data_IF_118394231506
#
_entry.id   IF_118394231506
#
_cell.length_a   1.000
_cell.length_b   1.000
_cell.length_c   1.000
_cell.angle_alpha   90.00
_cell.angle_beta   90.00
_cell.angle_gamma   90.00
#
_symmetry.space_group_name_H-M   'P 1'
#
loop_
_entity.id
_entity.type
_entity.pdbx_description
1 polymer ?
#
# COMPACT_ATOMS: atom_id res chain seq x y z
N UNK A 1 -27.96 16.12 -23.48
CA UNK A 1 -27.91 17.37 -22.04
C UNK A 1 -27.26 16.43 -21.07
N UNK A 2 -25.86 16.17 -21.16
CA UNK A 2 -24.71 15.29 -20.26
C UNK A 2 -23.40 15.85 -20.14
N UNK A 3 -23.03 16.72 -20.30
CA UNK A 3 -21.69 17.73 -20.21
C UNK A 3 -21.53 17.96 -18.86
N UNK A 4 -22.38 18.57 -17.80
CA UNK A 4 -22.26 19.69 -16.75
C UNK A 4 -21.71 18.58 -15.55
N UNK A 5 -22.10 17.31 -15.55
CA UNK A 5 -22.17 16.23 -14.23
C UNK A 5 -20.26 15.76 -14.32
N UNK A 6 -19.83 15.79 -15.29
CA UNK A 6 -18.26 15.14 -15.70
C UNK A 6 -17.38 15.93 -15.00
N UNK A 7 -17.61 17.64 -14.82
CA UNK A 7 -16.84 19.15 -14.55
C UNK A 7 -16.76 19.10 -13.00
N UNK A 8 -17.99 18.87 -12.84
CA UNK A 8 -17.84 19.39 -11.52
C UNK A 8 -17.27 17.88 -10.62
N UNK A 9 -17.79 16.87 -10.81
CA UNK A 9 -17.09 15.76 -9.98
C UNK A 9 -15.74 15.51 -10.24
N UNK A 10 -15.25 16.02 -11.37
CA UNK A 10 -13.59 16.17 -11.46
C UNK A 10 -13.16 17.01 -10.59
N UNK A 11 -13.65 18.25 -10.33
CA UNK A 11 -13.44 19.22 -9.67
C UNK A 11 -13.54 18.84 -7.98
N UNK A 12 -14.78 18.56 -7.68
CA UNK A 12 -14.90 17.86 -6.32
C UNK A 12 -14.06 16.59 -6.43
N UNK A 13 -13.56 15.51 -6.59
CA UNK A 13 -12.40 14.81 -6.71
C UNK A 13 -10.96 15.67 -6.47
N UNK A 14 -10.57 16.47 -7.39
CA UNK A 14 -8.91 17.54 -7.12
C UNK A 14 -9.01 17.94 -5.76
N UNK A 15 -9.93 18.79 -5.31
CA UNK A 15 -10.23 19.21 -4.21
C UNK A 15 -10.37 18.37 -2.80
N UNK A 16 -10.33 17.37 -2.87
CA UNK A 16 -10.21 16.27 -1.75
C UNK A 16 -9.44 15.59 -1.84
N UNK A 17 -8.80 15.18 -3.57
CA UNK A 17 -7.13 14.81 -3.11
C UNK A 17 -6.25 15.98 -2.68
N UNK A 18 -6.41 16.88 -2.81
CA UNK A 18 -6.00 18.22 -2.42
C UNK A 18 -5.93 18.06 -0.64
N UNK A 19 -6.71 18.14 -0.32
CA UNK A 19 -7.32 17.97 1.02
C UNK A 19 -7.07 16.76 1.99
N UNK A 20 -6.71 15.59 1.57
CA UNK A 20 -6.42 14.61 1.80
C UNK A 20 -4.97 14.53 1.92
N UNK A 21 -4.09 14.85 0.82
CA UNK A 21 -2.57 14.56 0.66
C UNK A 21 -1.74 16.48 2.11
N UNK A 22 -2.87 17.04 2.69
CA UNK A 22 -2.84 17.86 3.50
C UNK A 22 -3.08 17.72 4.54
N UNK A 23 -4.08 16.31 5.10
CA UNK A 23 -4.57 15.51 6.25
C UNK A 23 -3.42 15.81 7.30
N UNK A 24 -3.79 16.04 8.52
CA UNK A 24 -2.69 16.17 9.81
C UNK A 24 -1.75 14.48 9.77
N UNK A 25 -2.79 13.40 9.46
CA UNK A 25 -2.80 12.19 9.02
C UNK A 25 -1.81 11.90 7.50
N UNK A 26 -2.11 12.93 6.73
CA UNK A 26 -1.27 12.82 5.81
C UNK A 26 0.77 12.67 5.60
N UNK A 27 0.77 11.90 5.22
CA UNK A 27 2.76 11.52 5.33
C UNK A 27 3.26 13.14 4.84
N UNK A 28 2.57 13.54 3.90
CA UNK A 28 3.24 15.00 2.92
C UNK A 28 2.91 16.19 4.38
N UNK A 29 4.20 17.07 4.64
CA UNK A 29 3.93 18.42 4.78
C UNK A 29 3.97 19.22 3.54
N UNK A 30 3.00 19.05 3.13
CA UNK A 30 2.84 20.42 1.70
C UNK A 30 1.74 21.14 2.24
N UNK A 31 1.76 22.21 1.81
CA UNK A 31 0.50 23.15 1.60
C UNK A 31 -0.53 23.15 1.06
N UNK A 32 -1.48 23.50 1.25
CA UNK A 32 -2.89 23.29 0.50
C UNK A 32 -3.09 23.64 -0.77
N UNK A 33 -2.05 24.87 -1.43
CA UNK A 33 -1.31 25.29 -2.88
C UNK A 33 -0.34 24.26 -3.22
N UNK A 34 0.69 23.38 -2.37
CA UNK A 34 1.65 22.75 -3.04
C UNK A 34 0.86 21.37 -3.39
N UNK A 35 -0.20 21.07 -2.85
CA UNK A 35 -1.08 19.93 -2.72
C UNK A 35 -1.53 19.45 -4.08
N UNK A 36 -2.69 20.87 -4.39
CA UNK A 36 -3.20 21.20 -5.71
C UNK A 36 -2.14 21.04 -6.86
N UNK A 37 -1.23 21.52 -6.61
CA UNK A 37 0.28 21.07 -7.60
C UNK A 37 -0.27 20.05 -7.84
N UNK A 38 0.35 19.08 -6.79
CA UNK A 38 0.48 17.76 -6.84
C UNK A 38 -0.64 17.37 -7.40
N UNK A 39 -1.97 17.46 -7.23
CA UNK A 39 -2.92 17.38 -7.64
C UNK A 39 -3.29 17.33 -9.37
N UNK A 40 -2.69 18.18 -9.77
CA UNK A 40 -3.20 18.69 -11.28
C UNK A 40 -2.29 17.93 -12.28
N UNK A 41 -1.47 16.81 -11.53
CA UNK A 41 -0.70 15.43 -12.47
C UNK A 41 -1.12 14.36 -12.43
N UNK A 42 -2.11 14.30 -11.18
CA UNK A 42 -2.88 13.31 -11.16
C UNK A 42 -4.64 13.14 -11.56
N UNK A 43 -4.59 11.67 -12.33
CA UNK A 43 -6.46 12.05 -13.06
C UNK A 43 -6.97 10.62 -12.10
N UNK A 44 -8.16 11.17 -11.96
CA UNK A 44 -9.56 10.48 -11.13
C UNK A 44 -9.42 8.97 -11.72
N UNK A 45 -9.45 7.94 -11.15
CA UNK A 45 -10.25 7.04 -11.43
C UNK A 45 -11.45 5.88 -10.83
N UNK A 46 -11.94 5.49 -11.55
CA UNK A 46 -13.15 4.28 -10.47
C UNK A 46 -12.73 3.37 -11.03
N UNK A 47 -12.87 2.80 -9.65
CA UNK A 47 -12.53 1.07 -9.66
C UNK A 47 -13.99 0.59 -8.52
N UNK A 48 -14.61 -0.54 -9.81
CA UNK A 48 -15.39 -1.32 -9.25
C UNK A 48 -14.91 -2.54 -8.56
N UNK A 49 -16.02 -2.72 -6.80
CA UNK A 49 -15.60 -3.55 -5.96
C UNK A 49 -15.30 -4.74 -6.82
N UNK A 50 -14.41 -5.18 -5.85
CA UNK A 50 -13.54 -6.50 -6.61
C UNK A 50 -12.81 -6.47 -8.23
N UNK A 51 -12.20 -5.55 -8.35
CA UNK A 51 -11.17 -5.47 -9.06
C UNK A 51 -9.82 -5.25 -8.40
N UNK A 52 -9.01 -6.20 -8.67
CA UNK A 52 -7.49 -5.97 -8.42
C UNK A 52 -6.84 -5.66 -9.51
N UNK A 53 -6.52 -3.95 -9.50
CA UNK A 53 -6.23 -3.00 -10.09
C UNK A 53 -4.44 -2.41 -10.06
N UNK A 54 -3.88 -3.37 -9.08
CA UNK A 54 -2.70 -3.73 -8.97
C UNK A 54 -2.61 -5.34 -8.74
N UNK A 55 -1.20 -6.08 -9.75
CA UNK A 55 -1.11 -7.13 -8.96
C UNK A 55 0.34 -7.71 -8.59
N UNK A 56 0.15 -8.18 -7.63
CA UNK A 56 1.82 -8.62 -7.56
C UNK A 56 2.48 -9.30 -8.43
N UNK A 57 3.90 -9.12 -8.40
CA UNK A 57 4.58 -9.48 -9.80
C UNK A 57 4.39 -9.47 -11.41
N UNK A 58 3.53 -8.31 -11.35
CA UNK A 58 3.83 -7.32 -12.80
C UNK A 58 4.91 -6.49 -12.60
N UNK A 59 5.43 -6.80 -14.10
CA UNK A 59 6.46 -6.32 -14.17
C UNK A 59 6.29 -5.22 -15.10
N UNK A 60 4.81 -5.66 -16.09
CA UNK A 60 4.25 -4.70 -17.25
C UNK A 60 3.87 -3.62 -17.07
N UNK A 61 3.48 -2.98 -15.55
CA UNK A 61 2.99 -1.85 -15.55
C UNK A 61 3.68 -0.86 -15.29
N UNK A 62 3.37 0.05 -16.26
CA UNK A 62 4.48 1.71 -16.36
C UNK A 62 4.61 2.23 -14.94
N UNK A 63 4.42 1.94 -13.95
CA UNK A 63 4.27 2.40 -12.82
C UNK A 63 3.21 3.01 -12.18
N UNK A 64 2.85 3.58 -11.42
CA UNK A 64 1.86 4.30 -10.55
C UNK A 64 1.42 4.41 -9.31
N UNK A 65 0.99 5.35 -8.90
CA UNK A 65 0.93 5.28 -7.32
C UNK A 65 -0.78 6.04 -7.62
N UNK A 66 -1.68 5.18 -6.68
CA UNK A 66 -2.73 5.55 -5.90
C UNK A 66 -3.40 6.55 -4.76
N UNK A 67 -3.69 7.82 -4.76
CA UNK A 67 -4.53 8.16 -3.63
C UNK A 67 -5.92 8.29 -3.65
N UNK A 68 -6.05 7.13 -2.19
CA UNK A 68 -7.66 6.83 -2.25
C UNK A 68 -8.62 8.28 -1.50
N UNK A 69 -9.88 7.79 -2.57
CA UNK A 69 -10.18 9.31 -2.13
C UNK A 69 -11.56 9.34 -1.75
N UNK A 70 -12.22 8.02 -2.35
CA UNK A 70 -13.30 6.92 -0.99
C UNK A 70 -13.32 5.56 -1.69
N UNK A 71 -14.13 5.30 -0.75
CA UNK A 71 -13.59 3.53 -0.59
C UNK A 71 -12.74 2.93 0.28
N UNK A 72 -12.27 1.68 -0.15
CA UNK A 72 -11.79 0.75 0.36
C UNK A 72 -11.08 -0.30 -0.31
N UNK A 73 -9.93 -0.04 -0.18
CA UNK A 73 -8.89 -0.98 -0.76
C UNK A 73 -8.20 -2.28 0.17
N UNK A 74 -8.01 -3.54 -0.16
CA UNK A 74 -7.22 -4.50 0.07
C UNK A 74 -6.23 -4.78 0.10
N UNK A 75 -4.59 -4.39 0.54
CA UNK A 75 -3.46 -4.62 0.34
C UNK A 75 -3.67 -6.57 0.57
N UNK A 76 -2.86 -7.37 -0.10
CA UNK A 76 -2.73 -9.08 -0.30
C UNK A 76 -1.11 -8.96 -0.64
N UNK A 77 -0.41 -9.40 -0.05
CA UNK A 77 1.09 -9.60 -0.05
C UNK A 77 1.19 -11.12 0.21
N UNK A 78 2.13 -11.98 0.49
CA UNK A 78 2.98 -13.26 0.17
C UNK A 78 2.17 -14.04 0.49
N UNK A 79 1.49 -15.23 -0.29
CA UNK A 79 0.96 -16.40 0.15
C UNK A 79 1.67 -17.31 0.70
N UNK A 80 1.04 -17.66 2.15
CA UNK A 80 1.99 -18.41 2.75
C UNK A 80 1.47 -19.66 2.81
N UNK A 81 -0.10 -19.98 2.01
CA UNK A 81 -0.51 -20.94 1.59
C UNK A 81 -1.06 -20.86 -0.16
N UNK A 82 -0.50 -21.79 -0.78
CA UNK A 82 -1.37 -22.04 -2.16
C UNK A 82 -2.56 -21.40 -2.06
N UNK A 83 -3.20 -21.42 -1.55
CA UNK A 83 -4.70 -21.77 -1.28
C UNK A 83 -5.24 -20.22 -0.83
N UNK A 84 -4.85 -19.47 -0.15
CA UNK A 84 -5.62 -17.95 0.46
C UNK A 84 -4.60 -17.36 0.98
N UNK A 85 -4.75 -15.87 0.19
CA UNK A 85 -3.96 -14.87 0.13
C UNK A 85 -4.08 -14.31 1.55
N UNK A 86 -2.90 -13.74 1.96
CA UNK A 86 -2.80 -13.25 3.15
C UNK A 86 -3.32 -11.94 3.12
N UNK A 87 -4.39 -11.62 3.85
CA UNK A 87 -4.70 -10.11 3.64
C UNK A 87 -3.71 -9.13 4.49
N UNK A 88 -2.80 -8.35 3.94
CA UNK A 88 -1.94 -7.50 5.00
C UNK A 88 -2.40 -5.94 5.46
N UNK A 89 -3.37 -5.45 4.79
CA UNK A 89 -3.72 -4.09 5.21
C UNK A 89 -5.18 -4.30 4.32
N UNK A 90 -6.15 -3.18 5.48
CA UNK A 90 -7.25 -2.34 4.70
C UNK A 90 -6.84 -1.30 4.63
N UNK A 91 -7.26 -0.13 3.63
CA UNK A 91 -6.64 1.26 3.28
C UNK A 91 -7.79 1.86 2.93
N UNK A 92 -8.23 3.37 3.43
CA UNK A 92 -9.49 3.95 3.08
C UNK A 92 -8.97 5.75 2.57
N UNK A 93 -9.71 6.42 2.67
CA UNK A 93 -9.31 7.80 2.26
C UNK A 93 -8.11 8.11 2.87
N UNK A 94 -7.52 8.68 1.98
CA UNK A 94 -5.95 9.29 2.70
C UNK A 94 -5.17 8.49 2.45
N UNK A 95 -4.92 7.21 2.21
CA UNK A 95 -4.08 6.00 2.19
C UNK A 95 -3.30 6.63 0.31
N UNK A 96 -2.38 5.94 0.43
CA UNK A 96 -1.18 5.66 -0.92
C UNK A 96 -1.27 4.55 -0.93
N UNK A 97 -1.43 3.84 -2.13
CA UNK A 97 -1.04 2.46 -2.55
C UNK A 97 0.05 2.37 -3.85
N UNK A 98 0.73 1.72 -4.40
CA UNK A 98 1.57 1.03 -5.12
C UNK A 98 2.97 2.24 -5.75
N UNK A 99 3.14 2.70 -4.14
CA UNK A 99 4.31 4.10 -4.30
C UNK A 99 5.58 3.44 -4.52
N UNK A 100 5.99 1.91 -3.81
CA UNK A 100 7.07 1.18 -4.14
C UNK A 100 7.18 1.05 -6.19
N UNK A 101 6.38 0.94 -6.84
CA UNK A 101 6.92 0.68 -8.40
C UNK A 101 6.68 2.10 -8.81
N UNK A 102 6.35 2.72 -8.16
CA UNK A 102 6.74 4.24 -8.68
C UNK A 102 7.95 4.74 -8.67
N UNK A 103 8.56 4.40 -7.68
CA UNK A 103 9.62 4.49 -7.30
C UNK A 103 10.67 3.57 -7.88
N UNK A 104 10.99 2.33 -7.89
CA UNK A 104 12.09 1.52 -8.02
C UNK A 104 12.20 0.31 -9.30
N UNK A 105 10.86 0.86 -10.50
CA UNK A 105 10.43 0.00 -11.46
C UNK A 105 10.77 -1.49 -11.31
N UNK A 106 10.59 -1.79 -9.90
CA UNK A 106 10.56 -3.60 -9.75
C UNK A 106 9.56 -3.68 -9.92
N UNK A 107 8.43 -5.24 -10.08
CA UNK A 107 7.86 -6.32 -10.64
C UNK A 107 6.65 -5.92 -9.19
N UNK A 108 5.56 -5.05 -8.94
CA UNK A 108 4.64 -5.32 -8.35
C UNK A 108 4.65 -5.73 -6.69
N UNK A 109 4.99 -5.35 -5.37
CA UNK A 109 5.43 -6.18 -4.50
C UNK A 109 4.01 -6.77 -3.79
N UNK A 110 2.95 -6.05 -4.22
CA UNK A 110 1.40 -6.75 -3.32
C UNK A 110 0.70 -6.56 -4.47
N UNK A 111 -0.84 -7.25 -4.40
CA UNK A 111 -1.15 -7.05 -5.10
C UNK A 111 -2.61 -5.83 -4.30
N UNK A 112 -3.32 -4.98 -4.99
CA UNK A 112 -4.19 -4.46 -4.42
C UNK A 112 -6.26 -4.57 -5.27
N UNK A 113 -6.80 -5.30 -3.80
CA UNK A 113 -8.27 -4.95 -4.74
C UNK A 113 -8.71 -4.27 -3.82
N UNK A 114 -9.65 -3.32 -5.12
CA UNK A 114 -10.72 -2.63 -3.94
C UNK A 114 -12.10 -3.62 -3.55
N UNK A 115 -12.53 -3.16 -2.05
CA UNK A 115 -13.13 -4.37 -1.61
C UNK A 115 -14.91 -3.47 -1.63
N UNK A 116 -15.02 -2.44 -1.80
CA UNK A 116 -15.53 -1.19 -2.29
C UNK A 116 -15.58 -0.84 -3.61
N UNK A 117 -16.55 -0.11 -4.36
CA UNK A 117 -15.91 0.75 -5.26
C UNK A 117 -15.59 2.03 -4.87
N UNK A 118 -14.15 2.33 -5.21
CA UNK A 118 -13.10 2.91 -5.15
C UNK A 118 -12.96 4.13 -6.08
N UNK A 119 -12.55 5.67 -5.54
CA UNK A 119 -12.49 6.88 -6.30
C UNK A 119 -10.66 6.72 -5.62
N UNK A 120 -9.85 7.04 -6.91
CA UNK A 120 -8.70 6.88 -6.67
C UNK A 120 -8.15 8.41 -7.40
N UNK A 121 -7.24 8.96 -7.06
CA UNK A 121 -6.00 9.87 -8.00
C UNK A 121 -4.83 9.23 -7.72
N UNK A 122 -4.54 9.08 -9.34
CA UNK A 122 -3.75 8.32 -9.68
C UNK A 122 -2.68 9.47 -10.65
N UNK A 123 -1.15 8.94 -9.81
CA UNK A 123 -0.25 10.10 -10.72
C UNK A 123 0.94 8.71 -10.91
N UNK A 124 1.32 8.61 -12.02
CA UNK A 124 1.62 7.85 -13.23
C UNK A 124 3.64 8.48 -13.13
N UNK A 125 4.26 7.72 -13.44
CA UNK A 125 5.83 8.20 -12.87
C UNK A 125 5.89 9.16 -14.39
N UNK A 126 5.54 9.08 -15.51
CA UNK A 126 6.08 9.98 -16.37
C UNK A 126 5.37 11.67 -15.68
N UNK A 127 3.81 11.20 -14.87
CA UNK A 127 3.24 12.61 -14.49
C UNK A 127 4.04 12.67 -13.14
N UNK A 128 4.77 12.36 -12.54
CA UNK A 128 6.21 12.66 -11.54
C UNK A 128 6.87 13.45 -11.98
N UNK A 129 8.02 12.77 -13.10
CA UNK A 129 8.27 13.00 -13.57
C UNK A 129 8.28 15.11 -14.32
N UNK A 130 7.55 14.61 -14.93
CA UNK A 130 6.96 16.19 -15.24
C UNK A 130 6.58 17.25 -13.89
N UNK A 131 6.22 16.77 -13.24
CA UNK A 131 5.87 17.67 -11.42
C UNK A 131 7.42 18.37 -11.04
N UNK A 132 8.13 17.30 -11.16
CA UNK A 132 9.79 17.58 -10.91
C UNK A 132 10.40 18.45 -11.79
N UNK A 133 10.53 18.56 -12.77
CA UNK A 133 10.39 19.06 -13.60
C UNK A 133 10.24 20.56 -14.09
N UNK A 134 8.85 20.72 -13.76
CA UNK A 134 8.12 22.07 -13.36
C UNK A 134 8.18 22.32 -12.06
N UNK A 135 8.29 21.95 -10.99
CA UNK A 135 8.63 22.34 -9.96
C UNK A 135 8.85 21.52 -8.86
N UNK A 136 10.32 21.47 -8.92
CA UNK A 136 11.31 20.93 -8.46
C UNK A 136 11.07 20.51 -6.48
N UNK A 137 10.39 21.94 -5.85
CA UNK A 137 11.09 21.66 -4.94
C UNK A 137 9.46 21.25 -4.18
N UNK A 138 8.59 21.15 -5.03
CA UNK A 138 7.31 20.40 -4.53
C UNK A 138 7.06 18.88 -4.84
N UNK A 139 8.27 18.16 -5.92
CA UNK A 139 8.37 17.16 -6.42
C UNK A 139 9.21 16.37 -5.20
N UNK A 140 10.41 17.36 -4.75
CA UNK A 140 11.36 16.95 -3.52
C UNK A 140 10.63 16.52 -2.36
N UNK A 141 9.78 17.48 -2.09
CA UNK A 141 8.82 17.45 -0.58
C UNK A 141 7.90 15.91 -1.01
N UNK A 142 7.12 15.66 -2.21
CA UNK A 142 6.28 14.46 -2.67
C UNK A 142 7.28 13.47 -2.78
N UNK A 143 8.60 13.68 -2.99
CA UNK A 143 9.58 12.41 -2.97
C UNK A 143 10.17 12.21 -1.49
N UNK A 144 10.37 12.97 -0.69
CA UNK A 144 10.87 12.76 0.65
C UNK A 144 9.18 12.27 1.73
N UNK A 145 8.05 12.28 1.31
CA UNK A 145 6.59 12.37 1.73
C UNK A 145 7.09 10.29 1.59
N UNK A 146 6.74 10.39 0.27
CA UNK A 146 6.53 9.05 -0.33
C UNK A 146 8.11 7.67 0.51
N UNK A 147 9.45 8.36 0.62
CA UNK A 147 10.43 8.04 1.39
C UNK A 147 9.94 7.64 2.79
N UNK A 148 9.74 8.89 3.35
CA UNK A 148 9.16 8.56 5.21
C UNK A 148 7.59 7.70 5.58
N UNK A 149 6.74 7.71 4.15
CA UNK A 149 5.87 6.07 4.07
C UNK A 149 6.71 4.59 4.03
N UNK A 150 7.65 4.81 3.30
CA UNK A 150 8.46 3.52 3.10
C UNK A 150 9.30 3.00 4.29
N UNK A 151 9.62 4.09 4.51
CA UNK A 151 10.70 4.10 5.97
C UNK A 151 9.76 3.39 7.16
N UNK A 152 8.56 4.07 7.36
CA UNK A 152 7.72 3.38 8.17
C UNK A 152 7.34 1.85 8.45
N UNK A 153 6.39 1.80 6.96
CA UNK A 153 6.51 0.47 6.76
C UNK A 153 7.73 -0.08 6.74
N UNK A 154 8.88 0.18 6.49
CA UNK A 154 10.24 -0.91 6.95
C UNK A 154 9.89 -1.28 8.25
N UNK A 155 10.16 -0.40 9.21
CA UNK A 155 10.35 -0.20 10.40
C UNK A 155 9.38 -0.87 10.77
N UNK A 156 7.57 -0.78 10.46
CA UNK A 156 6.82 -2.20 10.78
C UNK A 156 7.00 -3.41 10.75
N UNK A 157 8.09 -3.65 9.49
CA UNK A 157 7.56 -5.03 8.93
C UNK A 157 9.01 -5.74 9.36
N UNK A 158 10.02 -4.82 10.15
CA UNK A 158 10.86 -5.12 11.00
C UNK A 158 10.49 -5.24 12.38
N UNK A 159 9.31 -5.16 12.95
CA UNK A 159 9.10 -4.89 13.80
C UNK A 159 7.56 -6.24 13.96
N UNK A 160 7.52 -6.80 13.24
CA UNK A 160 6.66 -7.95 13.24
C UNK A 160 7.67 -9.30 13.04
N UNK A 161 8.34 -9.15 12.12
CA UNK A 161 9.53 -10.17 11.74
C UNK A 161 9.72 -10.63 13.29
N UNK A 162 10.82 -9.47 13.98
CA UNK A 162 10.92 -9.67 15.74
C UNK A 162 10.29 -10.11 16.30
N UNK A 163 8.81 -10.44 16.05
CA UNK A 163 8.08 -10.95 16.58
C UNK A 163 7.70 -12.32 16.35
N UNK A 164 7.35 -12.79 15.12
CA UNK A 164 7.79 -14.22 14.33
C UNK A 164 8.72 -14.54 14.68
N UNK A 165 9.53 -14.33 14.53
CA UNK A 165 11.20 -15.20 15.65
C UNK A 165 10.91 -15.61 16.42
N UNK A 166 10.34 -14.19 17.70
CA UNK A 166 10.27 -14.76 19.06
C UNK A 166 9.53 -16.22 18.99
N UNK A 167 8.28 -15.72 18.50
CA UNK A 167 7.40 -17.24 18.91
C UNK A 167 7.58 -18.29 18.12
N UNK A 168 8.29 -18.25 16.84
CA UNK A 168 8.66 -19.19 16.55
C UNK A 168 9.74 -20.21 17.48
N UNK A 169 10.49 -19.29 17.97
CA UNK A 169 11.73 -20.02 19.10
C UNK A 169 10.94 -20.37 20.54
N UNK A 170 9.78 -19.72 20.79
CA UNK A 170 8.37 -20.11 21.75
C UNK A 170 8.59 -21.59 21.58
N UNK A 171 7.42 -21.63 20.63
CA UNK A 171 7.32 -22.80 19.85
C UNK A 171 8.08 -23.85 19.39
N UNK A 172 9.45 -23.58 19.01
CA UNK A 172 10.47 -24.64 19.08
C UNK A 172 10.86 -25.58 20.42
N UNK A 173 10.98 -24.52 21.32
CA UNK A 173 11.34 -24.94 22.95
C UNK A 173 10.14 -25.57 23.88
N UNK A 174 9.18 -25.40 23.44
CA UNK A 174 7.67 -26.23 23.84
C UNK A 174 7.53 -27.83 23.01
N UNK A 175 8.06 -27.38 21.63
CA UNK A 175 8.13 -29.08 21.40
C UNK A 175 9.47 -29.48 21.39
N UNK A 176 10.61 -29.27 21.76
CA UNK A 176 11.32 -30.04 22.32
C UNK A 176 11.30 -30.77 23.94
N UNK A 177 10.30 -29.76 24.56
CA UNK A 177 9.97 -30.14 26.03
C UNK A 177 9.08 -31.53 25.66
N UNK A 178 7.89 -30.85 24.91
CA UNK A 178 6.79 -32.36 24.55
C UNK A 178 8.03 -33.39 24.07
N UNK A 179 8.82 -33.48 22.95
CA UNK A 179 8.93 -34.35 22.46
C UNK A 179 10.28 -35.54 23.74
N UNK A 180 10.66 -34.45 24.54
CA UNK A 180 11.82 -35.08 25.38
C UNK A 180 10.60 -35.88 26.81
N UNK A 181 9.77 -35.35 26.70
CA UNK A 181 8.11 -35.71 28.27
C UNK A 181 8.13 -36.86 27.62
N UNK A 182 7.83 -37.46 25.92
CA UNK A 182 6.97 -38.40 25.40
C UNK A 182 8.40 -39.41 25.21
N UNK A 183 9.46 -39.23 24.76
CA UNK A 183 10.48 -39.93 24.80
C UNK A 183 10.43 -40.72 26.42
N UNK A 184 10.77 -39.89 27.68
CA UNK A 184 10.62 -40.48 29.08
C UNK A 184 9.56 -41.65 29.47
N UNK A 185 8.49 -41.36 29.07
CA UNK A 185 7.14 -41.73 29.09
C UNK A 185 7.01 -42.86 28.44
N UNK A 186 7.54 -43.08 27.44
CA UNK A 186 7.85 -44.82 26.39
C UNK A 186 8.48 -45.99 27.08
N UNK A 187 7.63 -46.83 27.22
CA UNK A 187 7.79 -48.21 27.94
C UNK A 187 8.89 -48.79 26.90
N UNK A 188 9.88 -49.22 28.02
CA UNK A 188 11.04 -49.88 27.34
C UNK A 188 10.56 -50.67 26.26
N UNK A 189 11.88 -51.29 25.37
CA UNK A 189 11.10 -51.81 24.04
C UNK A 189 11.31 -53.49 24.65
N UNK A 190 10.31 -54.32 24.08
CA UNK A 190 9.97 -55.74 24.61
C UNK A 190 10.73 -56.75 24.00
N UNK A 191 11.99 -57.23 24.75
CA UNK A 191 12.74 -58.46 24.64
C UNK A 191 12.43 -59.45 24.02
#
# INVERSE_FOLDING_TARGET
MTTTSSSADSDAAFERAAELLTAPSALVHLALDEARVVVSYMSPRWIAAGTTFIREGDAHDEGFMALVLDGEVVVDGITVSRTEPLTIKVLGPGSLVGEVGLVDQEPRSASCTASTDVLCAILTRDALQALIEASPAIGAKLLLAIAANLAERLRDNARKLRLYAKLAKTMHQELEHYTLAALKAAPPPRA
#
